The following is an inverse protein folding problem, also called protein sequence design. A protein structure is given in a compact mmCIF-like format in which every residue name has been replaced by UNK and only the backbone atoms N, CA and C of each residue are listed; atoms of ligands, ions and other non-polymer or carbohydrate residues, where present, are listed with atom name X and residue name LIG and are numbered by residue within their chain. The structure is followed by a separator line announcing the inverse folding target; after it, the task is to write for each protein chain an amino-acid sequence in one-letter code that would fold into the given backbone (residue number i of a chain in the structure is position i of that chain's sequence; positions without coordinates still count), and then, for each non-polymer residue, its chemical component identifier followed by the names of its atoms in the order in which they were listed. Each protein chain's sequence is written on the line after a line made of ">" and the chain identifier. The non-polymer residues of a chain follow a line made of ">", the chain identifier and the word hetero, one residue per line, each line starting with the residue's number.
data_IF_364026213579
#
_entry.id   IF_364026213579
#
_cell.length_a   1.000
_cell.length_b   1.000
_cell.length_c   1.000
_cell.angle_alpha   90.00
_cell.angle_beta   90.00
_cell.angle_gamma   90.00
#
_symmetry.space_group_name_H-M   'P 1'
#
loop_
_entity.id
_entity.type
_entity.pdbx_description
1 polymer ?
#
# COMPACT_ATOMS: atom_id res chain seq x y z
N UNK A 1 -20.93 -27.76 -1.56
CA UNK A 1 -20.37 -28.44 -0.40
C UNK A 1 -18.28 -27.99 -0.07
N UNK A 2 -17.88 -28.74 -0.81
CA UNK A 2 -16.25 -28.60 -0.77
C UNK A 2 -15.67 -27.27 -0.90
N UNK A 3 -16.67 -26.49 -2.22
CA UNK A 3 -15.90 -25.07 -2.46
C UNK A 3 -16.18 -24.03 -1.54
N UNK A 4 -17.37 -24.19 -0.58
CA UNK A 4 -17.36 -23.23 0.79
C UNK A 4 -16.59 -23.47 1.79
N UNK A 5 -15.89 -24.57 2.15
CA UNK A 5 -14.87 -24.85 3.32
C UNK A 5 -13.71 -23.91 2.87
N UNK A 6 -13.15 -23.37 1.22
CA UNK A 6 -12.13 -23.16 1.21
C UNK A 6 -12.32 -21.84 1.30
N UNK A 7 -13.17 -21.37 1.52
CA UNK A 7 -13.67 -19.64 1.71
C UNK A 7 -13.29 -18.87 2.92
N UNK A 8 -13.49 -20.24 3.86
CA UNK A 8 -13.26 -19.57 5.19
C UNK A 8 -12.33 -19.66 6.10
N UNK A 9 -11.02 -20.60 5.29
CA UNK A 9 -9.60 -20.45 5.46
C UNK A 9 -9.18 -19.43 5.12
N UNK A 10 -9.46 -18.37 4.30
CA UNK A 10 -8.33 -17.23 3.76
C UNK A 10 -8.98 -15.96 4.77
N UNK A 11 -9.63 -15.83 5.67
CA UNK A 11 -9.90 -15.21 6.51
C UNK A 11 -8.68 -14.63 7.54
N UNK A 12 -8.11 -16.22 7.74
CA UNK A 12 -7.24 -15.89 9.63
C UNK A 12 -6.04 -15.40 8.78
N UNK A 13 -5.57 -14.98 8.16
CA UNK A 13 -4.30 -15.16 7.14
C UNK A 13 -3.81 -13.56 7.18
N UNK A 14 -4.72 -12.26 7.43
CA UNK A 14 -4.41 -11.28 7.37
C UNK A 14 -4.14 -10.85 8.96
N UNK A 15 -4.58 -11.31 10.26
CA UNK A 15 -4.49 -11.55 11.50
C UNK A 15 -3.13 -12.13 11.92
N UNK A 16 -2.57 -12.80 11.14
CA UNK A 16 -1.09 -13.73 11.74
C UNK A 16 0.07 -12.77 10.96
N UNK A 17 0.36 -11.68 10.70
CA UNK A 17 1.66 -10.62 9.96
C UNK A 17 2.00 -10.94 11.69
N UNK A 18 3.38 -11.67 11.86
CA UNK A 18 4.24 -12.41 12.21
C UNK A 18 4.68 -10.86 13.72
N UNK A 19 5.23 -11.81 14.92
CA UNK A 19 5.93 -11.40 15.61
C UNK A 19 7.40 -10.41 15.86
N UNK A 20 7.60 -10.64 14.87
CA UNK A 20 8.68 -9.80 14.03
C UNK A 20 8.73 -8.31 13.75
N UNK A 21 7.83 -7.96 13.33
CA UNK A 21 7.40 -6.62 13.14
C UNK A 21 7.54 -5.50 14.67
N UNK A 22 6.41 -6.30 15.16
CA UNK A 22 6.35 -5.21 16.72
C UNK A 22 8.09 -5.13 17.43
N UNK A 23 8.53 -6.12 17.91
CA UNK A 23 9.76 -6.20 18.26
C UNK A 23 10.76 -4.93 17.50
N UNK A 24 10.86 -5.15 16.38
CA UNK A 24 11.72 -3.90 15.02
C UNK A 24 10.85 -2.37 15.76
N UNK A 25 10.01 -2.45 15.53
CA UNK A 25 9.36 -1.28 15.76
C UNK A 25 9.67 -0.70 17.52
N UNK A 26 9.34 -1.58 18.37
CA UNK A 26 10.14 -1.54 19.69
C UNK A 26 11.55 -1.32 20.00
N UNK A 27 12.17 -1.83 19.20
CA UNK A 27 13.40 -2.19 18.75
C UNK A 27 14.22 -0.66 18.48
N UNK A 28 13.58 -0.21 17.55
CA UNK A 28 13.65 0.97 16.59
C UNK A 28 13.75 2.58 17.70
N UNK A 29 12.42 2.22 18.41
CA UNK A 29 11.85 3.26 19.40
C UNK A 29 13.23 3.44 20.31
N UNK A 30 13.26 2.15 20.96
CA UNK A 30 14.41 1.80 21.70
C UNK A 30 15.26 2.28 21.46
N UNK A 31 16.12 1.88 20.25
CA UNK A 31 17.58 2.21 19.95
C UNK A 31 17.72 3.51 19.53
N UNK A 32 16.26 4.57 19.05
CA UNK A 32 16.62 5.72 19.00
C UNK A 32 16.18 6.66 19.86
N UNK A 33 16.17 6.02 21.18
CA UNK A 33 16.13 6.55 22.76
C UNK A 33 17.43 6.20 23.14
N UNK A 34 18.17 5.26 22.83
CA UNK A 34 19.43 5.02 23.52
C UNK A 34 20.19 5.58 22.35
N UNK A 35 20.27 5.77 21.19
CA UNK A 35 21.50 6.55 20.58
C UNK A 35 21.39 8.24 20.64
N UNK A 36 19.98 8.65 20.97
CA UNK A 36 19.85 10.36 21.74
C UNK A 36 21.00 10.22 22.78
N UNK A 37 20.58 9.30 23.76
CA UNK A 37 21.78 8.79 25.01
C UNK A 37 22.95 9.07 24.79
N UNK A 38 23.13 8.23 24.22
CA UNK A 38 24.50 7.87 23.29
C UNK A 38 25.44 9.51 22.92
N UNK A 39 24.71 9.78 21.74
CA UNK A 39 25.20 10.87 21.44
C UNK A 39 25.86 11.85 22.05
N UNK A 40 24.56 12.25 23.06
CA UNK A 40 24.68 13.34 24.15
C UNK A 40 26.19 12.59 25.39
N UNK A 41 26.58 11.98 25.55
CA UNK A 41 27.79 11.12 26.11
C UNK A 41 28.75 11.21 25.10
N UNK A 42 28.82 10.51 23.84
CA UNK A 42 29.97 10.85 23.09
C UNK A 42 30.53 12.57 22.33
N UNK A 43 29.56 13.41 22.51
CA UNK A 43 29.75 14.83 22.11
C UNK A 43 30.23 15.08 23.55
N UNK A 44 30.22 14.70 24.40
CA UNK A 44 31.41 15.49 25.75
C UNK A 44 32.91 14.83 25.56
N UNK A 45 32.59 13.17 25.17
CA UNK A 45 33.96 12.63 25.80
C UNK A 45 34.76 12.81 24.19
N UNK A 46 34.43 13.58 23.21
CA UNK A 46 35.43 13.92 21.97
C UNK A 46 35.77 15.41 22.40
N UNK A 47 35.44 15.79 23.13
CA UNK A 47 35.95 17.26 23.15
C UNK A 47 37.37 17.58 24.14
N UNK A 48 38.00 16.09 24.83
CA UNK A 48 38.82 15.92 25.64
C UNK A 48 40.02 14.99 24.61
N UNK A 49 39.61 14.57 23.99
CA UNK A 49 40.48 13.18 22.92
C UNK A 49 41.51 14.33 21.54
N UNK A 50 40.85 15.34 21.54
CA UNK A 50 41.15 16.13 20.08
C UNK A 50 42.75 16.90 20.80
N UNK A 51 42.82 17.07 22.16
CA UNK A 51 44.29 17.98 22.21
C UNK A 51 45.69 16.63 22.58
N UNK A 52 45.56 15.46 22.00
CA UNK A 52 46.76 14.29 21.94
C UNK A 52 46.66 13.70 20.92
N UNK A 53 47.47 13.77 19.78
CA UNK A 53 47.89 12.99 18.82
C UNK A 53 48.77 14.00 17.53
N UNK A 54 49.32 15.13 17.88
CA UNK A 54 50.40 15.57 16.34
C UNK A 54 51.38 14.32 17.09
N UNK A 55 52.06 14.17 15.84
CA UNK A 55 53.08 13.38 15.22
C UNK A 55 53.68 11.70 15.22
N UNK A 56 53.55 11.04 14.64
CA UNK A 56 54.70 10.25 13.92
C UNK A 56 54.29 9.89 12.46
N UNK A 57 55.42 10.61 11.74
CA UNK A 57 55.68 10.50 10.22
C UNK A 57 56.17 9.27 9.71
N UNK A 58 56.06 8.91 8.74
CA UNK A 58 57.22 8.82 7.43
C UNK A 58 57.90 6.84 7.32
N UNK A 59 57.60 7.00 6.21
CA UNK A 59 58.62 5.82 5.79
C UNK A 59 58.56 4.08 5.41
N UNK A 60 58.39 3.45 4.55
CA UNK A 60 59.58 3.10 3.53
C UNK A 60 58.72 2.08 2.43
N UNK A 61 59.18 1.43 0.93
CA UNK A 61 59.79 2.23 -0.10
C UNK A 61 59.37 1.03 -1.06
N UNK A 62 59.32 1.57 -2.18
CA UNK A 62 58.94 0.95 -3.54
C UNK A 62 60.21 -0.85 -3.56
N UNK A 63 59.49 -1.77 -4.35
CA UNK A 63 60.47 -2.07 -5.07
C UNK A 63 59.53 -3.05 -6.48
N UNK A 64 60.01 -2.41 -7.62
CA UNK A 64 59.28 -3.00 -8.91
C UNK A 64 59.84 -4.27 -9.21
N UNK A 65 59.33 -5.73 -10.63
CA UNK A 65 60.22 -5.83 -11.47
C UNK A 65 58.69 -5.76 -12.46
N UNK A 66 58.99 -5.52 -13.58
CA UNK A 66 58.77 -5.94 -14.80
C UNK A 66 59.13 -6.51 -15.91
N UNK A 67 59.37 -7.26 -16.87
CA UNK A 67 58.30 -7.57 -17.84
C UNK A 67 58.32 -8.93 -18.24
N UNK A 68 57.02 -9.77 -18.77
CA UNK A 68 57.34 -10.21 -20.02
C UNK A 68 56.32 -10.43 -20.51
N UNK A 69 55.97 -10.02 -22.03
CA UNK A 69 55.30 -10.01 -23.33
C UNK A 69 55.51 -11.22 -23.93
N UNK A 70 53.76 -12.21 -24.12
CA UNK A 70 53.56 -12.07 -25.42
C UNK A 70 52.14 -12.43 -25.60
N UNK A 71 51.78 -12.57 -26.95
CA UNK A 71 50.68 -13.37 -27.58
C UNK A 71 49.32 -12.73 -27.97
N UNK A 72 48.92 -11.87 -28.80
CA UNK A 72 48.07 -11.49 -29.35
C UNK A 72 46.96 -12.80 -30.18
N UNK A 73 46.04 -12.78 -29.44
CA UNK A 73 44.44 -13.48 -30.06
C UNK A 73 43.71 -12.36 -29.90
N UNK A 74 43.17 -12.11 -31.52
CA UNK A 74 42.35 -11.42 -31.62
C UNK A 74 40.83 -12.49 -31.79
N UNK A 75 40.63 -12.03 -30.86
CA UNK A 75 38.99 -13.09 -30.66
C UNK A 75 37.90 -12.30 -31.32
N UNK A 76 37.03 -12.19 -32.53
CA UNK A 76 36.26 -11.06 -32.47
C UNK A 76 35.30 -11.59 -31.90
N UNK A 77 35.00 -10.29 -31.36
CA UNK A 77 33.55 -10.19 -30.62
C UNK A 77 32.19 -9.92 -31.28
N UNK A 78 31.71 -11.08 -30.67
CA UNK A 78 30.45 -11.49 -31.45
C UNK A 78 29.55 -10.33 -30.87
N UNK A 79 28.47 -10.00 -31.50
CA UNK A 79 27.82 -8.58 -31.29
C UNK A 79 27.07 -8.76 -30.05
N UNK A 80 27.08 -8.28 -28.63
CA UNK A 80 26.20 -8.37 -27.89
C UNK A 80 25.21 -7.87 -27.87
N UNK A 81 24.24 -8.40 -27.95
CA UNK A 81 22.79 -7.83 -27.68
C UNK A 81 22.50 -7.23 -26.82
N UNK A 82 22.71 -6.10 -26.91
CA UNK A 82 22.28 -5.38 -25.59
C UNK A 82 20.75 -5.27 -25.45
N UNK A 83 20.12 -5.92 -24.33
CA UNK A 83 19.20 -6.64 -24.41
C UNK A 83 18.56 -4.95 -23.98
N UNK A 84 17.68 -4.02 -24.59
CA UNK A 84 17.25 -2.84 -24.48
C UNK A 84 16.47 -2.87 -22.91
N UNK A 85 17.02 -1.64 -22.35
CA UNK A 85 16.47 -2.12 -20.97
C UNK A 85 14.84 -1.36 -21.20
N UNK A 86 14.26 -1.90 -20.39
CA UNK A 86 12.54 -1.86 -20.99
C UNK A 86 11.81 0.10 -20.43
N UNK A 87 12.28 0.70 -21.74
CA UNK A 87 11.81 2.04 -21.43
C UNK A 87 9.83 2.19 -20.49
N UNK A 88 10.35 3.49 -19.92
CA UNK A 88 9.33 3.98 -19.41
C UNK A 88 7.61 3.75 -20.73
N UNK A 89 6.83 3.46 -20.03
CA UNK A 89 5.82 3.68 -21.32
C UNK A 89 4.72 4.43 -20.33
N UNK A 90 3.77 5.09 -20.82
CA UNK A 90 2.47 5.91 -20.22
C UNK A 90 1.03 5.75 -21.82
N UNK A 91 0.40 4.98 -20.76
CA UNK A 91 -1.09 5.16 -21.76
C UNK A 91 -2.30 5.55 -21.40
N UNK A 92 -3.08 6.51 -21.59
CA UNK A 92 -4.08 7.56 -21.63
C UNK A 92 -5.31 6.77 -21.44
N UNK A 93 -6.08 6.76 -20.59
CA UNK A 93 -7.61 6.24 -20.75
C UNK A 93 -8.74 7.03 -19.63
N UNK A 94 -9.70 7.69 -20.27
CA UNK A 94 -10.86 8.09 -19.54
C UNK A 94 -10.22 9.46 -18.53
N UNK A 95 -9.25 10.18 -19.54
CA UNK A 95 -8.46 11.43 -18.42
C UNK A 95 -7.23 10.56 -17.12
N UNK A 96 -7.15 9.24 -17.47
CA UNK A 96 -5.88 8.92 -16.38
C UNK A 96 -5.00 8.34 -17.57
N UNK A 97 -4.04 9.01 -16.67
CA UNK A 97 -2.57 8.45 -17.09
C UNK A 97 -2.15 7.13 -16.20
N UNK A 98 -1.86 6.17 -16.85
CA UNK A 98 -0.99 5.02 -16.58
C UNK A 98 0.76 5.19 -17.17
N UNK A 99 1.32 4.82 -16.02
CA UNK A 99 2.93 4.67 -15.95
C UNK A 99 3.08 3.63 -15.81
N UNK A 100 3.69 2.79 -16.60
CA UNK A 100 4.61 2.01 -16.21
C UNK A 100 6.18 1.40 -16.63
N UNK A 101 6.80 0.26 -15.92
CA UNK A 101 8.28 0.63 -16.13
C UNK A 101 9.06 1.47 -16.05
N UNK A 102 8.57 2.88 -15.00
CA UNK A 102 9.84 3.73 -14.52
C UNK A 102 11.13 3.44 -14.13
N UNK A 103 11.97 4.02 -14.27
CA UNK A 103 12.98 4.80 -13.50
C UNK A 103 12.49 6.02 -12.10
N UNK A 104 12.73 5.41 -11.26
CA UNK A 104 12.54 6.93 -10.05
C UNK A 104 12.92 8.66 -10.94
N UNK A 105 13.99 8.40 -11.78
CA UNK A 105 14.44 9.68 -12.19
C UNK A 105 13.08 10.02 -13.50
N UNK A 106 12.74 9.18 -14.25
CA UNK A 106 11.98 8.80 -15.18
C UNK A 106 10.36 9.27 -14.99
N UNK A 107 9.98 9.23 -13.57
CA UNK A 107 8.64 9.30 -13.13
C UNK A 107 9.14 10.79 -12.33
N UNK A 108 10.06 11.06 -11.62
CA UNK A 108 10.16 12.42 -11.40
C UNK A 108 10.06 13.40 -12.12
N UNK A 109 10.74 13.30 -13.32
CA UNK A 109 10.42 14.45 -14.18
C UNK A 109 8.72 14.11 -14.85
N UNK A 110 8.37 13.08 -14.64
CA UNK A 110 6.72 12.90 -15.10
C UNK A 110 6.18 13.88 -14.53
N UNK A 111 6.25 13.65 -13.22
CA UNK A 111 5.72 13.99 -11.56
C UNK A 111 5.74 15.01 -12.33
N UNK A 112 7.13 16.06 -12.79
CA UNK A 112 7.21 17.33 -12.61
C UNK A 112 6.44 18.37 -14.09
N UNK A 113 6.02 17.42 -14.84
CA UNK A 113 5.66 18.17 -16.03
C UNK A 113 4.04 18.49 -15.69
N UNK A 114 3.56 16.96 -15.03
CA UNK A 114 2.36 17.52 -14.32
C UNK A 114 1.91 18.21 -13.15
N UNK A 115 3.30 19.13 -13.05
CA UNK A 115 3.17 19.56 -11.66
C UNK A 115 2.82 19.22 -10.07
N UNK A 116 2.91 17.59 -10.46
CA UNK A 116 2.85 16.72 -8.72
C UNK A 116 4.23 16.35 -8.10
N UNK A 117 4.61 17.51 -7.91
CA UNK A 117 6.45 17.57 -7.71
C UNK A 117 6.20 17.12 -5.78
N UNK A 118 4.92 17.06 -5.37
CA UNK A 118 5.15 16.96 -3.58
C UNK A 118 3.39 16.00 -3.64
N UNK A 119 2.83 15.42 -2.42
CA UNK A 119 1.84 14.10 -2.26
C UNK A 119 1.05 15.30 -1.58
N UNK A 120 1.23 16.34 -1.12
CA UNK A 120 0.14 17.05 -1.27
C UNK A 120 -0.91 17.65 -2.08
N UNK A 121 -2.33 17.59 -2.31
CA UNK A 121 -2.79 18.29 -2.93
C UNK A 121 -2.45 19.61 -4.09
N UNK A 122 -2.33 19.62 -5.43
CA UNK A 122 -2.67 20.71 -6.22
C UNK A 122 -4.06 21.49 -5.89
N UNK A 123 -4.31 22.44 -6.02
CA UNK A 123 -4.79 23.77 -5.71
C UNK A 123 -6.60 22.71 -5.45
N UNK A 124 -6.89 23.17 -4.23
CA UNK A 124 -8.32 22.52 -3.97
C UNK A 124 -8.24 20.94 -3.59
N UNK A 125 -7.29 20.60 -2.77
CA UNK A 125 -7.51 18.67 -2.82
C UNK A 125 -7.70 18.40 -3.68
N UNK A 126 -7.10 18.58 -5.11
CA UNK A 126 -7.09 18.01 -6.37
C UNK A 126 -6.01 17.17 -6.14
N UNK A 127 -5.61 15.65 -6.56
CA UNK A 127 -4.46 15.21 -7.15
C UNK A 127 -4.73 14.20 -8.38
N UNK A 128 -3.59 14.68 -9.53
CA UNK A 128 -3.65 14.29 -10.43
C UNK A 128 -3.72 12.53 -10.54
N UNK A 129 -4.84 12.07 -11.54
CA UNK A 129 -4.97 10.56 -12.05
C UNK A 129 -4.08 10.69 -12.84
N UNK A 130 -2.84 9.91 -12.21
CA UNK A 130 -1.63 9.27 -12.46
C UNK A 130 -1.52 8.16 -12.10
N UNK A 131 -1.64 7.12 -12.83
CA UNK A 131 -1.41 5.63 -12.01
C UNK A 131 -0.57 5.06 -11.92
N UNK A 132 0.20 5.03 -11.57
CA UNK A 132 1.92 4.14 -11.31
C UNK A 132 1.51 2.76 -11.10
N UNK A 133 1.88 1.92 -12.28
CA UNK A 133 1.29 0.24 -12.27
C UNK A 133 2.18 -0.63 -11.30
N UNK A 134 3.34 -0.13 -11.27
CA UNK A 134 4.47 -1.07 -10.76
C UNK A 134 5.33 0.39 -9.91
N UNK A 135 5.97 -0.31 -8.65
CA UNK A 135 6.87 0.61 -8.26
C UNK A 135 8.30 0.73 -9.06
N UNK A 136 8.93 2.02 -9.40
CA UNK A 136 9.97 1.97 -9.81
C UNK A 136 11.33 1.26 -9.86
N UNK A 137 11.39 0.52 -11.15
CA UNK A 137 12.63 -0.66 -10.90
C UNK A 137 13.98 -0.43 -10.65
N UNK A 138 14.16 1.07 -10.00
CA UNK A 138 15.20 1.50 -9.18
C UNK A 138 15.00 1.87 -8.04
N UNK A 139 13.61 1.79 -7.88
CA UNK A 139 13.32 2.35 -6.29
C UNK A 139 13.99 1.51 -4.78
N UNK A 140 14.86 0.59 -4.92
CA UNK A 140 15.30 -0.18 -3.71
C UNK A 140 16.69 0.82 -3.72
N UNK A 141 17.16 1.46 -4.71
CA UNK A 141 18.43 1.65 -4.76
C UNK A 141 18.41 3.45 -4.13
N UNK A 142 16.89 4.12 -3.38
CA UNK A 142 16.90 5.07 -2.71
C UNK A 142 17.63 4.78 -1.45
N UNK A 143 18.75 6.20 -1.60
CA UNK A 143 19.26 5.94 0.04
C UNK A 143 18.39 6.39 1.00
N UNK A 144 17.70 7.80 1.08
CA UNK A 144 17.38 8.75 1.75
C UNK A 144 15.53 8.08 1.44
N UNK A 145 15.34 7.05 3.15
CA UNK A 145 14.25 6.91 3.87
C UNK A 145 13.63 8.21 3.32
N UNK A 146 13.51 8.92 3.83
CA UNK A 146 12.50 10.32 3.51
C UNK A 146 12.08 10.52 2.07
N UNK A 147 12.99 10.64 1.14
CA UNK A 147 12.44 10.63 -0.10
C UNK A 147 11.81 9.26 -0.37
N UNK A 148 12.13 8.36 -0.11
CA UNK A 148 11.46 7.19 -0.61
C UNK A 148 10.16 6.83 0.21
N UNK A 149 9.97 7.58 1.37
CA UNK A 149 8.36 7.53 1.50
C UNK A 149 8.18 8.76 0.72
N UNK A 150 8.40 9.49 0.60
CA UNK A 150 7.34 11.01 0.65
C UNK A 150 6.62 10.14 -1.31
N UNK A 151 7.66 9.64 -1.64
CA UNK A 151 8.00 9.16 -3.72
C UNK A 151 6.67 8.04 -3.12
N UNK A 152 6.70 7.38 -2.03
CA UNK A 152 5.57 5.85 -2.00
C UNK A 152 4.14 6.68 -1.59
N UNK A 153 4.03 7.51 -1.27
CA UNK A 153 2.60 8.38 -0.90
C UNK A 153 2.53 8.83 -2.36
N UNK A 154 3.44 9.54 -2.57
CA UNK A 154 2.81 10.21 -4.14
C UNK A 154 2.17 9.19 -5.24
N UNK A 155 3.32 8.16 -4.98
CA UNK A 155 2.42 6.65 -6.22
C UNK A 155 1.18 6.50 -5.38
N UNK A 156 0.76 6.30 -4.29
CA UNK A 156 -0.57 5.75 -3.94
C UNK A 156 -1.55 6.27 -3.44
N UNK A 157 -1.35 7.38 -3.46
CA UNK A 157 -1.99 8.76 -3.61
C UNK A 157 -3.53 8.74 -4.28
N UNK A 158 -3.38 8.81 -5.67
CA UNK A 158 -4.12 8.65 -6.34
C UNK A 158 -4.96 7.41 -6.37
N UNK A 159 -3.96 6.49 -6.06
CA UNK A 159 -4.83 5.19 -6.36
C UNK A 159 -5.66 4.80 -5.03
N UNK A 160 -5.36 5.61 -3.92
CA UNK A 160 -6.37 5.08 -3.20
C UNK A 160 -7.45 6.09 -2.96
N UNK A 161 -7.04 7.30 -3.95
CA UNK A 161 -8.61 8.31 -4.43
C UNK A 161 -9.35 7.62 -5.30
N UNK A 162 -9.07 6.66 -6.10
CA UNK A 162 -10.00 5.66 -7.26
C UNK A 162 -10.15 4.74 -6.30
N UNK A 163 -9.97 4.05 -5.64
CA UNK A 163 -10.32 3.05 -5.26
C UNK A 163 -11.70 3.79 -4.56
N UNK A 164 -11.99 4.90 -3.63
CA UNK A 164 -12.87 5.33 -3.19
C UNK A 164 -14.05 5.76 -3.86
N UNK A 165 -13.57 6.40 -5.44
CA UNK A 165 -14.14 6.50 -6.06
C UNK A 165 -15.16 5.34 -6.59
N UNK A 166 -14.89 4.56 -6.97
CA UNK A 166 -15.11 2.99 -7.09
C UNK A 166 -16.02 2.57 -6.05
N UNK A 167 -15.82 2.50 -4.76
CA UNK A 167 -16.40 2.07 -3.71
C UNK A 167 -17.75 2.95 -3.51
N UNK A 168 -17.58 4.54 -3.45
CA UNK A 168 -18.36 4.79 -3.29
C UNK A 168 -19.46 4.88 -4.52
N UNK A 169 -19.17 5.04 -5.94
CA UNK A 169 -20.11 4.71 -7.13
C UNK A 169 -21.10 3.13 -6.83
N UNK A 170 -20.36 2.60 -5.79
CA UNK A 170 -21.12 1.04 -5.43
C UNK A 170 -21.58 1.31 -4.46
N UNK A 171 -21.79 2.27 -3.30
CA UNK A 171 -22.50 2.66 -2.43
C UNK A 171 -24.05 3.61 -3.00
N UNK A 172 -23.56 4.49 -3.68
CA UNK A 172 -24.94 5.05 -4.29
C UNK A 172 -25.70 4.15 -5.30
N UNK A 173 -25.27 3.02 -5.30
CA UNK A 173 -26.07 2.24 -6.22
C UNK A 173 -26.66 1.58 -5.23
N UNK A 174 -26.24 1.06 -4.04
CA UNK A 174 -27.27 0.30 -2.26
C UNK A 174 -28.02 1.58 -2.29
N UNK A 175 -27.98 3.08 -2.03
CA UNK A 175 -28.86 3.60 -1.38
C UNK A 175 -29.79 3.90 -2.58
N UNK A 176 -29.34 3.69 -4.08
CA UNK A 176 -30.36 4.73 -4.89
C UNK A 176 -31.56 2.87 -4.61
N UNK A 177 -31.38 1.55 -4.62
CA UNK A 177 -31.74 0.66 -4.60
C UNK A 177 -32.82 0.29 -3.25
N UNK A 178 -32.11 1.13 -2.23
CA UNK A 178 -32.83 1.29 -0.67
C UNK A 178 -34.10 2.37 -0.92
N UNK A 179 -33.76 3.33 -1.76
CA UNK A 179 -34.86 4.68 -1.89
C UNK A 179 -35.85 3.71 -2.52
N UNK A 180 -35.48 3.15 -3.82
CA UNK A 180 -36.62 2.38 -4.96
C UNK A 180 -37.36 1.31 -3.58
N UNK A 181 -36.69 0.21 -3.10
CA UNK A 181 -37.70 -0.66 -2.46
C UNK A 181 -38.70 0.00 -1.12
N UNK A 182 -37.87 1.08 -0.58
CA UNK A 182 -38.88 1.50 0.53
C UNK A 182 -39.90 2.10 -0.24
N UNK A 183 -39.93 2.34 -1.39
CA UNK A 183 -41.05 3.28 -2.20
C UNK A 183 -42.17 2.45 -2.74
N UNK A 184 -41.77 1.45 -3.57
CA UNK A 184 -42.18 0.08 -4.23
C UNK A 184 -42.46 -0.79 -3.69
N UNK A 185 -41.81 -1.00 -2.40
CA UNK A 185 -42.13 -2.53 -1.59
C UNK A 185 -41.19 -3.77 -2.45
N UNK A 186 -40.32 -3.20 -3.58
CA UNK A 186 -39.95 -4.48 -4.18
C UNK A 186 -39.01 -4.42 -5.54
N UNK A 187 -38.11 -4.70 -5.88
CA UNK A 187 -36.91 -4.11 -6.84
C UNK A 187 -37.33 -5.07 -8.61
N UNK A 188 -37.01 -4.78 -9.03
CA UNK A 188 -36.69 -4.70 -10.57
C UNK A 188 -35.44 -6.12 -10.76
N UNK A 189 -36.09 -7.07 -11.77
CA UNK A 189 -34.82 -8.18 -11.81
C UNK A 189 -33.78 -7.71 -12.03
N UNK A 190 -33.79 -7.00 -12.44
CA UNK A 190 -32.51 -6.26 -12.81
C UNK A 190 -31.16 -5.84 -12.03
N UNK A 191 -32.56 -4.72 -10.82
CA UNK A 191 -31.80 -4.52 -9.87
C UNK A 191 -31.71 -5.53 -8.33
N UNK A 192 -32.26 -6.54 -8.64
CA UNK A 192 -32.47 -7.64 -7.60
C UNK A 192 -31.11 -8.02 -8.35
N UNK A 193 -30.57 -8.27 -9.56
CA UNK A 193 -29.41 -9.13 -9.96
C UNK A 193 -27.92 -8.49 -9.28
N UNK A 194 -28.41 -6.80 -9.98
CA UNK A 194 -27.34 -5.81 -9.10
C UNK A 194 -27.18 -5.97 -7.10
N UNK A 195 -28.36 -5.79 -6.67
CA UNK A 195 -28.47 -6.21 -5.51
C UNK A 195 -27.25 -7.66 -5.00
N UNK A 196 -28.16 -8.93 -5.76
CA UNK A 196 -26.75 -10.06 -5.78
C UNK A 196 -25.65 -10.32 -6.01
N UNK A 197 -25.54 -9.40 -6.75
CA UNK A 197 -23.81 -9.41 -7.23
C UNK A 197 -23.20 -8.81 -5.98
N UNK A 198 -23.35 -7.37 -5.71
CA UNK A 198 -22.97 -6.93 -4.43
C UNK A 198 -22.68 -7.51 -3.17
N UNK A 199 -24.10 -8.27 -2.41
CA UNK A 199 -24.01 -8.85 -1.63
C UNK A 199 -22.84 -10.07 -1.85
N UNK A 200 -22.81 -10.57 -3.07
CA UNK A 200 -21.61 -11.75 -3.27
C UNK A 200 -20.45 -11.40 -3.29
N UNK A 201 -20.30 -10.32 -3.73
CA UNK A 201 -18.67 -9.14 -3.67
C UNK A 201 -18.37 -9.00 -2.55
N UNK A 202 -19.06 -8.85 -1.90
CA UNK A 202 -19.35 -8.47 -0.28
C UNK A 202 -19.28 -9.18 0.59
N UNK A 203 -19.57 -10.62 0.60
CA UNK A 203 -19.12 -11.71 0.94
C UNK A 203 -20.51 -11.58 2.41
N UNK A 204 -21.63 -11.13 1.97
CA UNK A 204 -22.61 -11.56 2.81
C UNK A 204 -24.08 -12.32 1.82
N UNK A 205 -24.15 -12.88 3.07
CA UNK A 205 -25.45 -14.11 2.75
C UNK A 205 -26.14 -14.55 3.72
N UNK A 206 -27.11 -14.63 3.45
CA UNK A 206 -28.57 -14.78 4.10
C UNK A 206 -29.58 -15.95 3.85
N UNK A 207 -29.91 -16.36 4.43
CA UNK A 207 -31.06 -17.22 4.69
C UNK A 207 -32.79 -17.01 4.34
N UNK A 208 -32.82 -16.02 4.27
CA UNK A 208 -34.15 -15.26 4.23
C UNK A 208 -34.52 -14.77 2.89
N UNK A 209 -35.84 -15.12 2.96
CA UNK A 209 -36.31 -14.97 1.30
C UNK A 209 -36.91 -13.98 0.92
N UNK A 210 -37.78 -13.62 -0.46
CA UNK A 210 -38.41 -12.44 -0.50
C UNK A 210 -38.23 -10.82 -0.13
N UNK A 211 -38.51 -10.39 0.08
CA UNK A 211 -38.67 -8.77 0.82
C UNK A 211 -37.66 -8.46 1.41
N UNK A 212 -37.77 -9.81 2.29
CA UNK A 212 -36.93 -9.69 3.83
C UNK A 212 -35.69 -10.23 3.53
N UNK A 213 -35.13 -10.65 2.12
CA UNK A 213 -33.93 -11.23 1.94
C UNK A 213 -33.57 -9.72 1.36
N UNK A 214 -34.10 -8.90 0.68
CA UNK A 214 -33.72 -7.89 -0.14
C UNK A 214 -33.82 -6.84 1.09
N UNK A 215 -34.35 -6.51 2.28
CA UNK A 215 -33.99 -5.65 3.14
C UNK A 215 -32.82 -5.50 3.54
N UNK A 216 -32.67 -7.28 4.03
CA UNK A 216 -31.16 -7.67 5.01
C UNK A 216 -30.18 -6.59 4.33
N UNK A 217 -30.14 -7.63 2.96
CA UNK A 217 -29.17 -7.12 1.71
C UNK A 217 -28.84 -5.68 1.85
N UNK A 218 -29.73 -4.66 1.56
CA UNK A 218 -29.76 -3.51 1.71
C UNK A 218 -29.05 -3.26 2.72
N UNK A 219 -29.74 -3.32 3.79
CA UNK A 219 -28.99 -2.75 5.34
C UNK A 219 -27.60 -3.08 5.82
N UNK A 220 -27.37 -4.65 5.39
CA UNK A 220 -25.97 -4.65 5.56
C UNK A 220 -24.86 -4.33 4.65
N UNK A 221 -25.04 -4.54 2.99
CA UNK A 221 -24.59 -3.83 2.27
C UNK A 221 -24.15 -1.94 2.29
N UNK A 222 -25.21 -1.79 2.44
CA UNK A 222 -25.43 -0.34 3.14
C UNK A 222 -23.96 0.15 4.02
N UNK A 223 -24.12 -1.04 5.52
CA UNK A 223 -22.87 -0.77 6.54
C UNK A 223 -21.39 -1.15 5.77
N UNK A 224 -21.30 -1.91 5.16
CA UNK A 224 -20.18 -2.50 4.15
C UNK A 224 -19.82 -1.78 3.39
N UNK A 225 -20.52 -1.61 2.54
CA UNK A 225 -20.11 -0.61 1.22
C UNK A 225 -19.97 0.81 2.10
N UNK A 226 -18.69 1.39 2.29
CA UNK A 226 -18.00 2.83 2.48
C UNK A 226 -17.06 2.97 2.01
N UNK A 227 -16.20 4.23 2.22
CA UNK A 227 -14.95 4.60 2.13
C UNK A 227 -14.24 4.41 2.80
N UNK A 228 -12.57 3.83 1.88
CA UNK A 228 -11.75 3.57 2.94
C UNK A 228 -10.89 4.45 3.10
N UNK A 229 -10.60 5.43 4.40
CA UNK A 229 -9.76 6.73 4.19
C UNK A 229 -8.58 6.78 3.70
N UNK A 230 -7.94 7.12 2.49
CA UNK A 230 -6.33 7.07 1.74
C UNK A 230 -5.73 7.03 2.64
N UNK A 231 -5.59 8.06 3.93
CA UNK A 231 -4.39 7.61 5.18
C UNK A 231 -4.41 6.39 5.54
N UNK A 232 -5.66 5.82 5.75
CA UNK A 232 -5.58 4.36 6.02
C UNK A 232 -5.11 3.06 5.06
N UNK A 233 -4.99 2.83 3.84
CA UNK A 233 -4.83 2.19 2.42
C UNK A 233 -3.27 2.70 2.30
N UNK A 234 -2.60 4.12 2.78
CA UNK A 234 -1.14 3.97 2.85
C UNK A 234 -0.55 4.02 3.94
N UNK A 235 -0.96 4.19 4.90
CA UNK A 235 -0.28 3.73 6.04
C UNK A 235 -0.10 2.36 6.15
N UNK A 236 -1.07 1.83 6.21
CA UNK A 236 -1.15 -0.12 6.26
C UNK A 236 -0.12 -0.47 4.80
N UNK A 237 -0.19 0.23 4.11
CA UNK A 237 0.74 -0.14 2.91
C UNK A 237 1.74 -0.45 2.98
N UNK A 238 2.43 1.06 3.78
CA UNK A 238 3.72 1.37 4.13
C UNK A 238 4.39 0.78 4.94
N UNK A 239 3.32 -0.01 6.31
CA UNK A 239 3.66 -0.78 7.30
C UNK A 239 3.99 -2.15 6.69
N UNK A 240 3.13 -2.55 5.75
CA UNK A 240 3.19 -3.90 5.56
C UNK A 240 4.02 -3.98 4.43
N UNK A 241 4.45 -3.28 3.49
CA UNK A 241 5.76 -3.49 2.55
C UNK A 241 7.22 -2.93 2.73
N UNK A 242 6.91 -2.48 3.92
CA UNK A 242 8.03 -1.59 4.58
C UNK A 242 8.11 -0.31 3.32
N UNK A 243 7.60 0.31 3.05
CA UNK A 243 7.38 1.69 2.28
C UNK A 243 7.75 1.17 0.85
N UNK A 244 7.32 -0.29 0.36
CA UNK A 244 7.35 -0.21 -0.75
C UNK A 244 8.67 -0.92 -1.34
N UNK A 245 10.18 -0.79 0.12
CA UNK A 245 11.22 -1.62 0.12
C UNK A 245 11.02 -3.49 -0.11
N UNK A 246 10.09 -3.67 0.31
CA UNK A 246 10.18 -5.29 1.10
C UNK A 246 9.98 -6.01 -0.45
N UNK A 247 10.56 -7.56 -1.10
CA UNK A 247 10.74 -7.89 -2.15
C UNK A 247 9.09 -8.02 -2.67
N UNK A 248 7.78 -8.67 -1.41
CA UNK A 248 6.51 -9.29 -1.72
C UNK A 248 6.54 -7.93 -2.95
N UNK A 249 6.74 -6.54 -2.25
CA UNK A 249 5.93 -5.68 -2.72
C UNK A 249 6.21 -4.91 -4.47
N UNK A 250 7.94 -5.25 -4.44
CA UNK A 250 8.58 -5.32 -5.58
C UNK A 250 8.06 -6.46 -6.53
N UNK A 251 8.57 -7.58 -6.16
CA UNK A 251 7.81 -8.79 -7.26
C UNK A 251 7.09 -8.82 -7.80
N UNK A 252 6.52 -8.96 -6.08
CA UNK A 252 4.27 -9.56 -6.41
C UNK A 252 2.98 -8.30 -6.75
N UNK A 253 3.98 -6.67 -6.62
CA UNK A 253 2.99 -5.62 -6.24
C UNK A 253 2.05 -5.88 -4.90
N UNK A 254 2.35 -6.70 -3.75
CA UNK A 254 1.66 -7.42 -2.68
C UNK A 254 1.65 -6.32 -1.72
N UNK A 255 0.98 -5.32 -1.72
CA UNK A 255 1.58 -4.09 -0.40
C UNK A 255 1.17 -4.91 0.61
N UNK A 256 0.23 -5.57 0.93
CA UNK A 256 -0.30 -5.47 1.91
C UNK A 256 0.32 -7.07 2.42
N UNK A 257 1.16 -7.63 1.95
CA UNK A 257 1.52 -9.41 1.75
C UNK A 257 0.23 -10.32 1.80
N UNK A 258 -0.59 -9.90 0.73
CA UNK A 258 -1.95 -10.99 1.34
C UNK A 258 -1.29 -12.66 0.82
N UNK A 259 -1.64 -13.48 1.28
CA UNK A 259 -1.75 -14.95 1.36
C UNK A 259 -2.18 -15.52 0.46
N UNK A 260 -2.19 -16.45 -0.42
CA UNK A 260 -2.80 -17.68 -1.00
C UNK A 260 -2.39 -19.18 -0.35
N UNK A 261 -3.29 -19.99 -0.34
CA UNK A 261 -3.45 -21.15 0.20
C UNK A 261 -3.31 -22.44 -0.80
N UNK A 262 -2.32 -23.13 -0.57
CA UNK A 262 -2.62 -24.45 -1.23
C UNK A 262 -3.10 -24.28 -2.61
N UNK A 263 -2.59 -23.12 -3.61
CA UNK A 263 -2.78 -23.06 -4.85
C UNK A 263 -1.42 -23.10 -6.25
N UNK A 264 -0.36 -23.36 -5.53
CA UNK A 264 0.68 -23.08 -5.84
C UNK A 264 1.53 -21.94 -6.82
N UNK A 265 0.15 -21.51 -7.08
CA UNK A 265 0.42 -19.99 -7.50
C UNK A 265 0.63 -18.88 -6.54
N UNK A 266 1.58 -17.91 -7.24
CA UNK A 266 1.92 -16.55 -5.97
C UNK A 266 3.71 -16.55 -5.98
N UNK A 267 4.08 -15.41 -5.33
CA UNK A 267 5.48 -15.21 -4.50
C UNK A 267 5.96 -16.38 -3.94
N UNK A 268 7.10 -17.19 -3.42
CA UNK A 268 7.23 -17.90 -2.20
C UNK A 268 7.70 -17.11 -1.43
N UNK A 269 7.59 -17.27 -0.12
CA UNK A 269 8.19 -16.84 1.27
C UNK A 269 9.54 -16.84 1.07
N UNK A 270 10.81 -15.58 1.09
CA UNK A 270 11.94 -16.02 1.60
C UNK A 270 12.34 -16.79 2.73
N UNK A 271 11.39 -16.85 3.57
CA UNK A 271 11.75 -17.91 4.74
C UNK A 271 10.65 -19.16 5.06
N UNK A 272 10.96 -19.81 5.19
CA UNK A 272 9.76 -20.75 6.00
C UNK A 272 8.45 -21.29 4.67
N UNK A 273 9.63 -21.78 3.84
CA UNK A 273 8.98 -22.04 2.46
C UNK A 273 7.85 -23.17 1.95
N UNK A 274 8.28 -23.99 3.49
CA UNK A 274 6.90 -25.22 3.63
C UNK A 274 5.41 -24.55 4.59
N UNK A 275 5.72 -23.38 4.77
CA UNK A 275 4.32 -22.92 5.50
C UNK A 275 3.24 -23.58 4.74
N UNK A 276 3.26 -23.71 3.55
CA UNK A 276 1.99 -24.08 2.64
C UNK A 276 1.18 -22.80 2.13
N UNK A 277 1.81 -21.96 2.19
CA UNK A 277 0.91 -20.22 1.72
C UNK A 277 1.94 -19.83 0.43
N UNK A 278 1.72 -18.72 -0.19
CA UNK A 278 2.26 -17.95 -1.34
C UNK A 278 2.00 -16.58 -0.60
N UNK A 279 2.39 -15.27 -1.43
CA UNK A 279 2.01 -14.11 -1.67
C UNK A 279 1.54 -14.15 -3.04
N UNK A 280 0.30 -13.62 -2.72
CA UNK A 280 -0.49 -13.32 -4.23
C UNK A 280 -0.31 -12.13 -5.17
N UNK A 281 0.71 -12.34 -6.08
CA UNK A 281 1.09 -11.68 -7.25
C UNK A 281 -0.41 -10.49 -7.81
N UNK A 282 -0.16 -9.63 -7.95
CA UNK A 282 -1.21 -8.54 -8.52
C UNK A 282 -0.38 -8.09 -9.43
N UNK A 283 -1.46 -7.55 -10.80
CA UNK A 283 -0.81 -7.00 -11.56
C UNK A 283 -0.74 -5.60 -11.83
N UNK A 284 -0.68 -5.08 -10.52
CA UNK A 284 -0.69 -3.68 -10.39
C UNK A 284 -0.64 -3.29 -9.07
N UNK A 285 -0.12 -2.17 -8.11
CA UNK A 285 -0.37 -2.11 -6.79
C UNK A 285 -2.33 -1.46 -6.79
N UNK A 286 -2.85 -0.89 -7.86
CA UNK A 286 -3.86 -0.77 -7.66
C UNK A 286 -4.68 -1.78 -7.53
N UNK A 287 -4.63 -3.06 -8.04
CA UNK A 287 -5.14 -4.32 -7.48
C UNK A 287 -4.76 -4.82 -6.40
N UNK A 288 -3.89 -4.54 -6.34
CA UNK A 288 -3.56 -5.09 -4.45
C UNK A 288 -4.06 -3.69 -3.80
N UNK A 289 -4.18 -3.23 -3.69
CA UNK A 289 -4.98 -1.54 -2.78
C UNK A 289 -6.76 -1.80 -2.83
N UNK A 290 -6.69 -2.14 -3.94
CA UNK A 290 -8.47 -2.89 -4.39
C UNK A 290 -8.67 -4.13 -3.87
N UNK A 291 -7.95 -5.32 -3.49
CA UNK A 291 -8.06 -6.09 -2.60
C UNK A 291 -7.78 -6.22 -1.66
N UNK A 292 -7.05 -5.34 -0.87
CA UNK A 292 -6.94 -4.86 0.68
C UNK A 292 -8.48 -3.99 0.98
N UNK A 293 -8.71 -3.16 0.45
CA UNK A 293 -9.86 -2.43 0.57
C UNK A 293 -11.48 -3.17 0.24
N UNK A 294 -11.67 -4.12 -0.23
CA UNK A 294 -12.74 -5.40 -0.33
C UNK A 294 -12.51 -6.05 0.41
N UNK A 295 -10.87 -6.69 1.17
CA UNK A 295 -10.99 -7.25 2.21
C UNK A 295 -11.48 -6.65 3.60
N UNK A 296 -11.06 -5.33 3.72
CA UNK A 296 -11.47 -3.99 5.03
C UNK A 296 -12.99 -4.20 4.71
N UNK A 297 -14.41 -4.18 3.59
CA UNK A 297 -15.43 -4.00 3.42
C UNK A 297 -16.25 -4.48 3.79
N UNK A 298 -15.24 -6.25 3.24
CA UNK A 298 -16.31 -7.61 3.21
C UNK A 298 -15.84 -8.50 4.52
N UNK A 299 -15.04 -8.33 5.33
CA UNK A 299 -14.71 -9.33 6.56
C UNK A 299 -15.12 -8.94 7.82
N UNK A 300 -16.15 -9.75 8.40
CA UNK A 300 -16.33 -9.37 9.35
C UNK A 300 -15.86 -9.30 10.21
N UNK A 301 -14.69 -9.40 10.80
CA UNK A 301 -13.94 -8.69 11.65
C UNK A 301 -13.69 -7.68 11.66
N UNK A 302 -14.09 -6.47 10.76
CA UNK A 302 -14.29 -5.41 10.10
C UNK A 302 -15.75 -4.19 11.23
N UNK A 303 -16.50 -5.63 11.20
CA UNK A 303 -17.84 -5.10 11.42
C UNK A 303 -17.68 -3.80 12.45
N UNK A 304 -16.90 -3.95 13.71
CA UNK A 304 -16.69 -2.91 14.56
C UNK A 304 -16.19 -1.79 14.04
N UNK A 305 -15.38 -1.54 13.00
CA UNK A 305 -14.81 -0.54 12.09
C UNK A 305 -16.18 0.24 11.54
N UNK A 306 -16.56 -0.73 10.53
CA UNK A 306 -18.20 -0.22 9.94
C UNK A 306 -19.03 0.33 10.61
N UNK A 307 -18.93 0.05 11.92
CA UNK A 307 -20.07 0.25 12.31
C UNK A 307 -19.73 2.06 13.38
N UNK A 308 -18.62 1.96 13.72
CA UNK A 308 -17.82 3.06 14.02
C UNK A 308 -17.84 4.05 12.70
N UNK A 309 -17.21 3.98 11.35
CA UNK A 309 -17.29 4.65 10.32
C UNK A 309 -18.49 5.22 9.85
N UNK A 310 -20.02 4.18 10.27
CA UNK A 310 -21.51 4.98 10.12
C UNK A 310 -21.84 5.79 10.58
N UNK A 311 -21.20 5.51 12.52
CA UNK A 311 -22.12 6.80 13.09
C UNK A 311 -20.99 8.21 13.40
N UNK A 312 -19.81 8.02 12.89
CA UNK A 312 -18.64 9.24 12.20
C UNK A 312 -19.33 10.07 11.18
N UNK A 313 -19.77 9.14 10.06
CA UNK A 313 -19.92 9.89 8.71
C UNK A 313 -21.41 10.41 9.35
N UNK A 314 -22.59 10.21 9.80
CA UNK A 314 -23.47 10.68 10.47
C UNK A 314 -23.43 11.99 11.21
N UNK A 315 -22.31 12.13 11.88
CA UNK A 315 -21.83 13.35 12.52
C UNK A 315 -21.38 14.31 11.50
N UNK A 316 -20.17 13.65 10.86
CA UNK A 316 -19.52 14.92 10.37
C UNK A 316 -19.26 14.73 8.87
N UNK A 317 -20.24 13.84 8.05
CA UNK A 317 -20.31 14.19 6.70
C UNK A 317 -18.78 13.03 6.16
N UNK A 318 -18.16 13.25 6.37
CA UNK A 318 -17.20 12.99 5.91
C UNK A 318 -16.18 11.65 6.95
N UNK A 319 -15.76 10.63 6.87
CA UNK A 319 -14.65 9.57 7.30
C UNK A 319 -13.23 10.07 6.80
N UNK A 320 -12.93 10.49 8.29
CA UNK A 320 -10.97 10.55 7.93
C UNK A 320 -10.19 8.87 8.90
N UNK A 321 -9.37 9.06 8.03
CA UNK A 321 -8.62 7.87 9.17
C UNK A 321 -8.15 8.37 10.51
N UNK A 322 -8.24 9.31 11.46
CA UNK A 322 -8.46 9.02 12.77
C UNK A 322 -9.55 8.76 13.28
N UNK A 323 -10.40 9.00 12.63
CA UNK A 323 -11.72 8.49 13.37
C UNK A 323 -11.93 6.79 13.43
N UNK A 324 -11.41 6.42 12.53
CA UNK A 324 -11.08 4.57 12.70
C UNK A 324 -10.19 4.27 13.43
N UNK A 325 -8.74 5.20 13.40
CA UNK A 325 -7.52 4.56 13.80
C UNK A 325 -7.92 3.77 15.21
N UNK A 326 -8.53 4.24 15.92
CA UNK A 326 -9.03 3.52 17.54
C UNK A 326 -9.97 2.45 17.38
N UNK A 327 -10.75 2.03 16.17
CA UNK A 327 -11.80 0.98 16.01
C UNK A 327 -10.55 -0.09 15.20
N UNK A 328 -9.74 0.34 14.85
CA UNK A 328 -8.89 -0.53 14.12
C UNK A 328 -8.33 -1.52 15.18
N UNK A 329 -7.68 -0.72 16.07
CA UNK A 329 -7.18 -1.11 16.88
C UNK A 329 -7.37 -2.38 17.52
N UNK A 330 -9.37 -2.59 17.84
CA UNK A 330 -9.34 -4.28 17.96
C UNK A 330 -9.66 -5.03 16.86
N UNK A 331 -9.30 -4.53 15.36
CA UNK A 331 -9.47 -5.88 14.19
C UNK A 331 -7.72 -6.48 14.32
N UNK A 332 -6.69 -5.93 14.54
CA UNK A 332 -5.45 -6.36 14.44
C UNK A 332 -4.72 -7.00 16.10
N UNK A 333 -4.21 -8.11 16.03
CA UNK A 333 -3.54 -8.98 17.11
C UNK A 333 -1.65 -8.33 16.88
N UNK A 334 -1.94 -6.90 16.19
CA UNK A 334 -0.49 -6.57 15.98
C UNK A 334 -0.60 -5.51 17.61
N UNK A 335 0.26 -5.39 18.58
CA UNK A 335 0.61 -4.86 19.52
C UNK A 335 0.55 -3.35 18.61
N UNK A 336 0.41 -2.20 19.65
CA UNK A 336 0.14 -1.00 18.88
C UNK A 336 -0.20 -0.61 17.92
N UNK A 337 -0.78 -1.27 16.91
CA UNK A 337 -1.34 -0.93 15.54
C UNK A 337 -1.56 -0.12 15.22
N UNK A 338 -2.70 0.13 15.94
CA UNK A 338 -3.60 2.08 15.61
C UNK A 338 -2.36 3.11 16.23
N UNK A 339 -1.46 3.01 16.83
CA UNK A 339 -0.94 3.76 17.85
C UNK A 339 0.41 4.26 16.25
N UNK A 340 0.84 3.10 15.85
CA UNK A 340 1.65 3.25 14.77
C UNK A 340 0.81 3.66 13.62
N UNK A 341 -0.46 3.47 13.37
CA UNK A 341 -1.09 3.87 12.10
C UNK A 341 -0.97 5.19 12.14
N UNK A 342 -1.74 5.76 13.35
CA UNK A 342 -1.83 7.08 13.98
C UNK A 342 -0.66 8.23 13.77
N UNK A 343 0.15 7.67 14.39
CA UNK A 343 1.60 7.97 14.27
C UNK A 343 2.45 8.05 12.70
N UNK A 344 2.01 7.15 11.49
CA UNK A 344 2.15 7.58 10.78
C UNK A 344 1.66 8.49 9.54
N UNK A 345 0.24 8.62 9.89
CA UNK A 345 -0.98 9.27 9.38
C UNK A 345 -0.40 10.97 9.46
N UNK A 346 -0.09 11.31 11.40
CA UNK A 346 0.26 12.35 11.30
C UNK A 346 1.57 13.06 10.93
N UNK A 347 2.52 12.06 10.77
CA UNK A 347 4.19 12.62 10.87
C UNK A 347 4.04 12.99 9.12
N UNK A 348 3.31 12.31 8.44
CA UNK A 348 3.80 12.29 6.53
C UNK A 348 2.35 12.89 6.83
N UNK A 349 1.31 13.46 6.98
CA UNK A 349 -0.38 14.30 7.03
C UNK A 349 -1.30 13.92 6.25
N UNK A 350 -0.91 12.12 6.11
CA UNK A 350 -2.06 11.58 5.34
C UNK A 350 -3.14 12.01 5.43
N UNK A 351 -3.88 12.97 6.28
CA UNK A 351 -5.19 13.02 6.40
C UNK A 351 -6.02 13.62 5.52
N UNK A 352 -4.89 14.62 4.93
CA UNK A 352 -5.20 15.95 4.24
C UNK A 352 -5.42 15.09 2.74
N UNK A 353 -5.20 13.89 2.87
CA UNK A 353 -5.41 13.22 1.49
C UNK A 353 -6.88 12.76 1.66
N UNK A 354 -7.42 12.13 2.85
CA UNK A 354 -9.00 11.59 3.15
C UNK A 354 -10.18 12.21 2.37
N UNK A 355 -9.61 13.97 2.40
CA UNK A 355 -11.08 14.60 1.53
C UNK A 355 -10.24 14.92 0.67
N UNK A 356 -9.09 14.22 -0.19
CA UNK A 356 -9.04 14.73 -2.15
C UNK A 356 -9.74 13.96 -2.62
N UNK A 357 -9.69 14.55 -4.36
CA UNK A 357 -10.25 14.01 -5.05
C UNK A 357 -9.67 14.39 -6.20
N UNK A 358 -9.70 13.46 -7.25
CA UNK A 358 -9.41 12.68 -8.82
C UNK A 358 -9.26 13.99 -9.26
N UNK A 359 -8.01 14.92 -10.38
CA UNK A 359 -8.49 15.57 -11.38
C UNK A 359 -8.12 14.73 -12.09
N UNK A 360 -8.86 14.69 -13.21
CA UNK A 360 -8.75 14.21 -14.47
C UNK A 360 -7.97 15.00 -14.77
N UNK A 361 -7.14 14.67 -16.09
CA UNK A 361 -6.09 15.63 -16.78
C UNK A 361 -6.71 15.67 -17.81
N UNK A 362 -6.81 17.06 -18.60
CA UNK A 362 -7.45 17.57 -19.04
C UNK A 362 -6.31 17.51 -20.73
N UNK A 363 -7.22 17.02 -21.92
CA UNK A 363 -6.00 17.47 -23.04
C UNK A 363 -6.55 18.44 -23.60
#
# INVERSE_FOLDING_TARGET
>A
MKKQILKAFWILSFLLCSPSFAENAVQTATTAKAQTATIQTTAAEKKQTAANQTVASAKAETAAVSPHASATAQTAAAPTVRSREPQMKTSEFGGIIYVENATVQELEDFFKIHKYQRFRALDGDAYPAIFVRTLPRDFPQIKSQKYRNELFIRILAPLALKINEEILNERNTVLRLERHFKSSGSLSPADTRKLENLALKYDYFTRLKGSERTAAQLQNLKLRIDAVPPSILIAAAAMESNWGFSRVAREANSLYKEKVWYTGEGLEPAENKDDGYRFRIFDSLLESMRSFALTFNSNINYEHVWKAREGYADRHGVVIGESIAYALSNASNLPNFAGILDYTTAYYDLLAIDIGHLERIKK
#
